data_IF_977225225678
#
_entry.id   IF_977225225678
#
_cell.length_a   1.000
_cell.length_b   1.000
_cell.length_c   1.000
_cell.angle_alpha   90.00
_cell.angle_beta   90.00
_cell.angle_gamma   90.00
#
_symmetry.space_group_name_H-M   'P 1'
#
loop_
_entity.id
_entity.type
_entity.pdbx_description
1 polymer ?
#
# COMPACT_ATOMS: atom_id res chain seq x y z
N UNK A 1 16.38 -2.17 3.97
CA UNK A 1 16.98 -1.73 5.41
C UNK A 1 16.49 -0.56 6.44
N UNK A 2 15.66 0.35 5.88
CA UNK A 2 14.95 1.21 6.85
C UNK A 2 13.64 0.33 7.07
N UNK A 3 12.74 -0.60 6.41
CA UNK A 3 11.50 -0.86 6.76
C UNK A 3 11.25 -2.11 8.09
N UNK A 4 12.91 -2.56 8.02
CA UNK A 4 13.20 -3.98 8.40
C UNK A 4 13.23 -3.07 10.16
N UNK A 5 14.17 -1.94 10.42
CA UNK A 5 14.02 -1.53 11.52
C UNK A 5 13.19 -0.62 12.36
N UNK A 6 12.61 -0.19 11.31
CA UNK A 6 10.95 0.37 11.75
C UNK A 6 9.79 -0.77 11.81
N UNK A 7 10.13 -1.76 11.55
CA UNK A 7 8.95 -3.09 11.64
C UNK A 7 9.47 -3.53 13.57
N UNK A 8 11.04 -3.73 13.79
CA UNK A 8 11.17 -4.10 14.86
C UNK A 8 11.28 -3.53 15.74
N UNK A 9 11.02 -1.81 15.99
CA UNK A 9 10.75 -0.85 16.48
C UNK A 9 9.69 -0.84 17.30
N UNK A 10 8.73 -1.30 16.45
CA UNK A 10 7.03 -1.25 17.04
C UNK A 10 6.86 -2.49 17.74
N UNK A 11 7.52 -3.41 17.39
CA UNK A 11 7.30 -4.87 17.84
C UNK A 11 8.00 -4.54 19.30
N UNK A 12 9.31 -4.26 19.53
CA UNK A 12 10.00 -4.04 20.59
C UNK A 12 9.18 -2.51 21.70
N UNK A 13 8.27 -2.00 21.06
CA UNK A 13 7.63 -1.19 21.64
C UNK A 13 8.38 -0.33 22.08
N UNK A 14 9.81 -0.25 21.76
CA UNK A 14 10.91 1.01 21.69
C UNK A 14 10.48 2.43 21.08
N UNK A 15 11.00 3.66 22.02
CA UNK A 15 10.58 5.12 21.10
C UNK A 15 10.60 4.78 19.79
N UNK A 16 9.72 5.45 18.94
CA UNK A 16 9.93 5.64 17.39
C UNK A 16 11.12 6.56 17.17
N UNK A 17 11.78 6.31 16.47
CA UNK A 17 13.02 6.77 15.72
C UNK A 17 12.51 8.28 14.64
N UNK A 18 11.68 7.82 13.52
CA UNK A 18 11.01 8.47 13.09
C UNK A 18 9.41 8.50 13.06
N UNK A 19 8.61 9.46 12.17
CA UNK A 19 7.06 8.40 12.49
C UNK A 19 6.45 8.14 11.05
N UNK A 20 7.66 8.21 9.73
CA UNK A 20 7.14 7.93 8.51
C UNK A 20 8.49 7.81 8.04
N UNK A 21 8.40 6.90 6.94
CA UNK A 21 9.51 6.00 5.96
C UNK A 21 8.84 6.31 4.61
N UNK A 22 9.90 6.56 3.53
CA UNK A 22 9.96 6.12 2.30
C UNK A 22 9.71 4.71 1.77
N UNK A 23 8.86 3.91 1.29
CA UNK A 23 8.80 2.90 0.98
C UNK A 23 8.94 2.65 -0.47
N UNK A 24 8.92 3.89 -1.00
CA UNK A 24 8.83 3.66 -2.86
C UNK A 24 8.83 5.32 -3.26
N UNK A 25 8.02 4.92 -4.61
CA UNK A 25 7.93 5.91 -5.18
C UNK A 25 6.93 6.51 -6.57
N UNK A 26 5.94 6.74 -6.73
CA UNK A 26 4.63 6.74 -8.06
C UNK A 26 5.56 6.38 -9.00
N UNK A 27 5.26 5.77 -9.92
CA UNK A 27 5.39 4.93 -10.91
C UNK A 27 4.74 6.61 -12.24
N UNK A 28 5.99 6.58 -13.32
CA UNK A 28 5.41 7.44 -14.00
C UNK A 28 4.46 7.18 -14.73
N UNK A 29 3.97 5.87 -15.35
CA UNK A 29 2.76 5.71 -15.83
C UNK A 29 1.22 5.59 -14.68
N UNK A 30 1.84 5.42 -13.75
CA UNK A 30 0.37 6.05 -12.86
C UNK A 30 0.23 7.68 -12.37
N UNK A 31 1.49 7.61 -12.47
CA UNK A 31 1.29 9.85 -12.62
C UNK A 31 0.74 10.37 -13.53
N UNK A 32 1.08 9.96 -14.85
CA UNK A 32 0.33 9.84 -16.18
C UNK A 32 -1.44 9.80 -16.03
N UNK A 33 -1.54 8.86 -15.91
CA UNK A 33 -2.88 7.96 -15.57
C UNK A 33 -3.59 9.06 -14.57
N UNK A 34 -2.98 9.23 -13.79
CA UNK A 34 -3.81 10.32 -12.23
C UNK A 34 -3.98 11.77 -12.89
N UNK A 35 -2.64 12.28 -13.54
CA UNK A 35 -2.84 13.51 -14.07
C UNK A 35 -4.36 13.77 -15.08
N UNK A 36 -4.39 12.89 -16.20
CA UNK A 36 -5.24 13.07 -16.99
C UNK A 36 -6.88 12.92 -16.78
N UNK A 37 -6.94 12.16 -15.47
CA UNK A 37 -7.89 12.19 -14.47
C UNK A 37 -8.39 13.66 -13.79
N UNK A 38 -7.50 14.39 -13.97
CA UNK A 38 -7.02 15.65 -12.62
C UNK A 38 -7.82 15.10 -11.28
N UNK A 39 -6.87 14.33 -11.05
CA UNK A 39 -6.73 13.64 -9.38
C UNK A 39 -5.62 14.34 -9.00
N UNK A 40 -5.33 14.87 -7.97
CA UNK A 40 -3.70 15.33 -7.14
C UNK A 40 -3.17 14.64 -6.86
N UNK A 41 -2.13 14.76 -6.84
CA UNK A 41 -1.00 13.84 -5.82
C UNK A 41 -0.26 14.69 -5.11
N UNK A 42 -0.72 14.14 -3.96
CA UNK A 42 -0.02 15.03 -2.20
C UNK A 42 1.27 14.86 -2.72
N UNK A 43 1.99 13.60 -2.81
CA UNK A 43 3.65 13.49 -2.93
C UNK A 43 3.78 12.21 -4.23
N UNK A 44 4.78 12.27 -4.83
CA UNK A 44 5.22 11.35 -5.04
C UNK A 44 5.99 9.98 -4.59
N UNK A 45 6.71 10.16 -3.33
CA UNK A 45 7.13 9.62 -2.36
C UNK A 45 5.89 8.80 -1.82
N UNK A 46 6.25 7.67 -1.20
CA UNK A 46 4.89 6.57 -0.62
C UNK A 46 5.46 6.57 0.08
N UNK A 47 4.96 6.84 1.14
CA UNK A 47 5.13 6.63 2.84
C UNK A 47 4.35 5.91 3.30
N UNK A 48 4.86 4.97 4.59
CA UNK A 48 4.59 4.24 5.56
C UNK A 48 5.08 4.79 6.80
N UNK A 49 4.00 4.90 7.51
CA UNK A 49 3.85 5.18 9.11
C UNK A 49 3.62 4.68 10.49
N UNK A 50 4.43 4.31 11.59
CA UNK A 50 4.09 3.89 12.28
C UNK A 50 2.59 3.18 12.92
N UNK A 51 2.05 4.05 12.53
CA UNK A 51 0.17 3.41 12.81
C UNK A 51 0.07 2.77 12.21
N UNK A 52 0.88 2.68 10.59
CA UNK A 52 0.22 2.53 9.43
C UNK A 52 0.63 0.68 9.20
N UNK A 53 2.48 0.58 9.72
CA UNK A 53 2.93 -0.57 9.39
C UNK A 53 2.15 -1.70 10.88
N UNK A 54 1.86 -1.02 11.99
CA UNK A 54 1.53 -1.69 13.30
C UNK A 54 0.18 -2.10 12.90
N UNK A 55 -0.87 -1.26 11.85
CA UNK A 55 -1.82 -1.93 11.51
C UNK A 55 -1.66 -2.83 10.50
N UNK A 56 -0.46 -3.06 9.96
CA UNK A 56 -0.30 -4.03 8.86
C UNK A 56 0.03 -5.50 9.92
N UNK A 57 1.17 -5.56 10.90
CA UNK A 57 1.72 -5.94 11.68
C UNK A 57 0.62 -6.74 12.69
N UNK A 58 -0.65 -6.60 12.64
CA UNK A 58 -1.70 -7.39 13.19
C UNK A 58 -1.80 -9.06 13.34
N UNK A 59 -1.27 -9.50 14.54
CA UNK A 59 -1.54 -10.83 14.34
C UNK A 59 -3.10 -11.34 14.05
N UNK A 60 -3.88 -10.44 14.71
CA UNK A 60 -5.89 -10.35 14.82
C UNK A 60 -6.43 -10.76 12.78
N UNK A 61 -5.53 -9.85 12.25
CA UNK A 61 -5.21 -10.22 10.62
C UNK A 61 -4.91 -11.39 10.03
N UNK A 62 -3.34 -11.69 10.71
CA UNK A 62 -2.78 -12.90 10.29
C UNK A 62 -3.04 -14.07 10.22
N UNK A 63 -3.95 -14.45 11.58
CA UNK A 63 -4.92 -15.66 12.35
C UNK A 63 -6.07 -15.64 11.43
N UNK A 64 -6.86 -14.50 10.86
CA UNK A 64 -8.10 -14.58 9.62
C UNK A 64 -7.53 -14.95 8.39
N UNK A 65 -5.93 -15.13 8.05
CA UNK A 65 -5.30 -15.55 6.97
C UNK A 65 -5.34 -14.64 6.06
N UNK A 66 -6.12 -13.06 6.52
CA UNK A 66 -5.84 -11.71 5.43
C UNK A 66 -4.84 -10.64 5.33
N UNK A 67 -3.99 -10.45 6.74
CA UNK A 67 -3.11 -10.37 7.08
C UNK A 67 -1.38 -10.58 7.00
N UNK A 68 -0.57 -9.70 6.28
CA UNK A 68 0.68 -10.24 5.96
C UNK A 68 1.47 -10.92 6.90
N UNK A 69 1.83 -11.74 6.38
CA UNK A 69 3.14 -12.25 6.98
C UNK A 69 4.26 -10.68 7.05
N UNK A 70 5.30 -11.08 8.41
CA UNK A 70 6.44 -10.16 8.20
C UNK A 70 7.48 -10.22 6.96
N UNK A 71 7.89 -11.25 6.87
CA UNK A 71 8.94 -11.36 5.27
C UNK A 71 7.48 -10.85 4.12
N UNK A 72 6.42 -10.89 4.19
CA UNK A 72 5.75 -9.99 2.99
C UNK A 72 5.78 -8.42 3.69
N UNK A 73 5.69 -8.27 4.69
CA UNK A 73 5.67 -6.68 4.78
C UNK A 73 7.26 -6.39 4.33
N UNK A 74 8.34 -6.98 4.63
CA UNK A 74 9.66 -6.49 4.29
C UNK A 74 9.73 -6.21 2.66
N UNK A 75 9.09 -7.11 2.27
CA UNK A 75 8.66 -6.56 0.34
C UNK A 75 8.18 -5.63 -0.09
N UNK A 76 7.53 -4.72 0.80
CA UNK A 76 6.28 -3.65 0.23
C UNK A 76 7.30 -3.16 -0.38
N UNK A 77 9.11 -2.47 -0.12
CA UNK A 77 9.39 -1.35 -0.95
C UNK A 77 9.64 -2.41 -2.15
N UNK A 78 10.18 -3.50 -2.70
CA UNK A 78 10.00 -4.07 -3.64
C UNK A 78 8.69 -4.48 -4.84
N UNK A 79 7.69 -4.57 -4.14
CA UNK A 79 6.05 -4.55 -4.75
C UNK A 79 6.04 -3.03 -5.41
N UNK A 80 5.97 -2.15 -4.65
CA UNK A 80 5.98 -0.79 -5.59
C UNK A 80 6.93 -0.52 -6.26
N UNK A 81 8.41 -1.39 -5.73
CA UNK A 81 8.98 -0.92 -7.65
C UNK A 81 8.82 -1.89 -8.58
N UNK A 82 8.11 -2.78 -8.21
CA UNK A 82 7.97 -3.80 -9.56
C UNK A 82 7.01 -4.91 -9.10
N UNK A 83 5.65 -3.78 -9.21
CA UNK A 83 4.37 -4.62 -9.11
C UNK A 83 3.87 -5.32 -10.35
N UNK A 84 3.24 -6.71 -9.67
CA UNK A 84 2.52 -7.52 -10.72
C UNK A 84 1.44 -6.32 -11.33
N UNK A 85 0.98 -5.87 -10.96
CA UNK A 85 -0.44 -4.53 -11.32
C UNK A 85 -0.52 -3.84 -10.56
N UNK A 86 -0.85 -2.46 -11.26
CA UNK A 86 -1.54 -1.72 -10.56
C UNK A 86 -2.77 -1.50 -11.16
N UNK A 87 -3.64 -1.02 -10.08
CA UNK A 87 -5.34 -0.78 -10.65
C UNK A 87 -5.93 0.50 -9.34
N UNK A 88 -6.64 1.01 -10.32
CA UNK A 88 -7.19 2.58 -9.60
C UNK A 88 -8.65 1.77 -9.19
N UNK A 89 -9.00 2.21 -7.93
CA UNK A 89 -10.35 2.49 -7.38
C UNK A 89 -11.11 3.49 -7.86
N UNK A 90 -12.27 3.38 -8.53
CA UNK A 90 -13.11 4.58 -9.25
C UNK A 90 -14.00 4.96 -8.83
N UNK A 91 -14.03 4.46 -7.03
CA UNK A 91 -15.39 4.76 -6.04
C UNK A 91 -15.10 6.06 -5.66
N UNK A 92 -15.56 6.89 -6.33
CA UNK A 92 -15.33 8.11 -5.81
C UNK A 92 -14.96 9.00 -4.53
N UNK A 93 -15.00 8.28 -3.84
CA UNK A 93 -14.64 8.13 -2.07
C UNK A 93 -13.45 7.84 -1.94
N UNK A 94 -12.71 6.94 -2.35
CA UNK A 94 -11.67 5.85 -1.98
C UNK A 94 -10.31 6.31 -3.41
N UNK A 95 -10.10 6.78 -4.40
CA UNK A 95 -9.10 7.32 -4.69
C UNK A 95 -8.13 6.50 -5.03
N UNK A 96 -8.20 5.20 -4.29
CA UNK A 96 -6.78 4.52 -3.76
C UNK A 96 -6.49 4.05 -5.23
N UNK A 97 -4.68 3.48 -5.66
CA UNK A 97 -4.12 2.41 -6.04
C UNK A 97 -3.98 1.17 -5.26
N UNK A 98 -3.89 0.59 -6.13
CA UNK A 98 -3.90 -0.90 -5.60
C UNK A 98 -2.83 -1.64 -5.91
N UNK A 99 -1.77 -1.83 -5.05
CA UNK A 99 -0.11 -2.01 -5.78
C UNK A 99 -0.19 -4.15 -5.98
N UNK A 100 -0.26 -4.51 -6.19
CA UNK A 100 -0.61 -6.27 -6.66
C UNK A 100 0.96 -6.83 -6.67
N UNK A 101 1.07 -7.69 -5.99
CA UNK A 101 2.19 -8.47 -6.49
C UNK A 101 1.79 -9.80 -6.37
N UNK A 102 1.66 -10.91 -7.09
CA UNK A 102 2.11 -12.23 -6.94
C UNK A 102 2.05 -12.86 -5.90
N UNK A 103 1.65 -14.35 -4.85
CA UNK A 103 2.55 -14.62 -3.77
C UNK A 103 2.99 -15.95 -4.78
N UNK A 104 3.76 -16.98 -4.05
CA UNK A 104 3.76 -18.28 -4.42
C UNK A 104 2.67 -19.08 -4.22
N UNK A 105 1.43 -18.52 -3.98
CA UNK A 105 0.28 -19.32 -3.88
C UNK A 105 -0.38 -18.65 -5.50
N UNK A 106 -0.43 -19.16 -6.03
CA UNK A 106 -1.03 -18.71 -7.43
C UNK A 106 -2.55 -18.16 -7.47
N UNK A 107 -3.21 -17.90 -6.38
CA UNK A 107 -4.60 -17.57 -6.21
C UNK A 107 -4.59 -16.65 -4.84
N UNK A 108 -3.63 -16.32 -4.39
CA UNK A 108 -3.70 -15.06 -3.37
C UNK A 108 -2.83 -14.13 -4.55
N UNK A 109 -2.93 -12.81 -3.87
CA UNK A 109 -2.23 -11.73 -3.97
C UNK A 109 -1.63 -10.76 -2.94
N UNK A 110 -0.82 -10.21 -2.76
CA UNK A 110 -0.83 -9.16 -1.48
C UNK A 110 -1.16 -7.95 -2.21
N UNK A 111 -1.75 -7.32 -1.63
CA UNK A 111 -2.27 -6.18 -1.97
C UNK A 111 -2.34 -4.72 -1.15
N UNK A 112 -1.90 -3.51 -1.83
CA UNK A 112 -1.03 -2.17 -1.48
C UNK A 112 -2.19 -1.37 -1.37
N UNK A 113 -3.08 -0.99 -0.61
CA UNK A 113 -3.56 0.19 -0.73
C UNK A 113 -3.35 1.62 -0.55
N UNK A 114 -2.77 2.26 -1.48
CA UNK A 114 -1.85 3.27 -1.49
C UNK A 114 -2.68 4.66 -1.73
N UNK A 115 -3.06 5.51 -0.77
CA UNK A 115 -3.76 6.86 -0.74
C UNK A 115 -3.09 7.95 -1.14
N UNK A 116 -3.51 8.25 -2.68
CA UNK A 116 -2.66 9.46 -3.04
C UNK A 116 -3.10 10.99 -2.62
N UNK A 117 -4.46 11.15 -2.70
CA UNK A 117 -5.38 12.49 -2.20
C UNK A 117 -6.52 12.08 -1.01
N UNK A 118 -6.32 11.55 -0.75
CA UNK A 118 -8.29 11.33 0.01
C UNK A 118 -8.36 11.65 1.33
N UNK A 119 -7.22 11.94 1.96
CA UNK A 119 -7.41 12.88 3.24
C UNK A 119 -7.40 14.63 3.27
N UNK A 120 -8.17 14.96 2.99
CA UNK A 120 -8.02 16.73 2.88
C UNK A 120 -7.80 17.19 3.96
N UNK A 121 -8.40 16.30 5.14
CA UNK A 121 -8.43 16.75 6.75
C UNK A 121 -7.00 16.75 7.75
N UNK A 122 -6.10 15.65 6.79
CA UNK A 122 -4.48 15.71 7.52
C UNK A 122 -3.69 16.92 7.74
N UNK A 123 -3.01 17.10 8.65
CA UNK A 123 -2.06 18.40 8.58
C UNK A 123 -0.92 17.82 7.56
N UNK A 124 -0.77 16.69 7.31
CA UNK A 124 0.19 16.39 6.32
C UNK A 124 -0.20 15.57 4.90
N UNK A 125 -0.39 16.52 3.31
CA UNK A 125 -0.85 16.08 2.27
C UNK A 125 0.77 15.30 1.64
N UNK A 126 0.28 14.32 2.05
CA UNK A 126 1.07 12.75 1.24
C UNK A 126 0.91 11.54 1.16
N UNK A 127 1.25 11.10 0.07
CA UNK A 127 0.88 9.61 0.09
C UNK A 127 1.15 8.82 0.64
N UNK A 128 0.08 8.04 1.12
CA UNK A 128 0.41 6.70 1.70
C UNK A 128 -0.25 5.67 1.76
N UNK A 129 0.29 4.56 2.07
CA UNK A 129 0.02 3.07 2.28
C UNK A 129 -1.52 3.17 3.43
N UNK A 130 -2.30 3.04 3.22
CA UNK A 130 -3.10 3.20 3.92
C UNK A 130 -3.40 1.46 4.75
N UNK A 131 -3.76 0.66 3.94
CA UNK A 131 -4.00 -0.77 4.38
C UNK A 131 -3.03 -1.64 3.21
N UNK A 132 -2.19 -3.06 3.66
CA UNK A 132 -2.52 -3.93 2.81
C UNK A 132 -2.75 -5.86 3.27
N UNK A 133 -2.43 -6.46 3.01
CA UNK A 133 -3.19 -7.88 2.86
C UNK A 133 -3.15 -8.91 1.95
N UNK A 134 -3.70 -9.74 2.13
CA UNK A 134 -4.03 -10.99 0.95
C UNK A 134 -5.42 -11.00 0.52
N UNK A 135 -5.45 -10.90 -1.20
CA UNK A 135 -6.71 -11.04 -1.42
C UNK A 135 -6.56 -12.01 -2.95
N UNK A 136 -7.83 -12.49 -2.67
CA UNK A 136 -7.62 -13.60 -3.70
C UNK A 136 -8.00 -12.99 -5.50
N UNK A 137 -7.60 -14.11 -6.09
CA UNK A 137 -7.13 -13.26 -7.51
C UNK A 137 -8.39 -12.84 -8.07
N UNK A 138 -9.68 -13.79 -8.22
CA UNK A 138 -10.86 -13.47 -8.76
C UNK A 138 -11.55 -12.58 -7.90
N UNK A 139 -11.31 -11.72 -6.64
CA UNK A 139 -11.54 -10.78 -6.30
C UNK A 139 -11.16 -9.34 -6.81
N UNK A 140 -10.57 -9.31 -6.99
CA UNK A 140 -9.90 -8.54 -8.02
C UNK A 140 -10.15 -8.37 -9.47
N UNK A 141 -10.38 -9.46 -9.97
CA UNK A 141 -10.99 -9.40 -11.71
C UNK A 141 -12.43 -9.58 -11.73
N UNK A 142 -13.06 -9.29 -10.68
CA UNK A 142 -14.41 -9.48 -10.85
C UNK A 142 -14.90 -7.86 -10.64
N UNK A 143 -14.29 -6.73 -9.60
CA UNK A 143 -14.37 -5.82 -9.59
C UNK A 143 -14.89 -4.82 -10.52
N UNK A 144 -15.89 -4.63 -10.59
CA UNK A 144 -16.21 -3.18 -12.03
C UNK A 144 -15.91 -2.18 -11.65
N UNK A 145 -15.49 -1.98 -10.11
CA UNK A 145 -15.00 -0.48 -9.56
C UNK A 145 -13.51 -0.33 -9.93
N UNK A 146 -12.28 -1.60 -10.30
CA UNK A 146 -11.30 -1.57 -10.45
C UNK A 146 -10.71 -1.55 -11.95
N UNK A 147 -9.98 -0.29 -12.24
CA UNK A 147 -9.67 -0.04 -13.49
C UNK A 147 -7.72 -0.21 -13.52
N UNK A 148 -7.83 -0.62 -14.81
CA UNK A 148 -6.18 -1.14 -14.54
C UNK A 148 -5.46 -0.12 -15.00
N UNK A 149 -4.00 -0.29 -14.48
CA UNK A 149 -3.45 1.61 -14.66
C UNK A 149 -1.56 0.62 -15.71
N UNK A 150 -1.57 -0.03 -14.99
CA UNK A 150 -0.02 -1.26 -15.11
C UNK A 150 -0.07 -2.49 -14.92
#
# INVERSE_FOLDING_TARGET
MEIKQFLDEIKSKKKHTKNRIVVGYLDSKVISFLQERKIPIFSKEIYLTHKGLSHLSRHSKQKRGAGLSDSDILKIPEIIQKPSAVYFDTKKEKLNLLYCAQTDNCFKFVKLVVDVNSYTNRKEKVTLIKTAGYIEAHNIEKNQEYVIVM
#
